data_IF_612921048237
#
_entry.id   IF_612921048237
#
_cell.length_a   1.000
_cell.length_b   1.000
_cell.length_c   1.000
_cell.angle_alpha   90.00
_cell.angle_beta   90.00
_cell.angle_gamma   90.00
#
_symmetry.space_group_name_H-M   'P 1'
#
loop_
_entity.id
_entity.type
_entity.pdbx_description
1 polymer ?
#
# COMPACT_ATOMS: atom_id res chain seq x y z
N UNK A 1 -17.04 10.29 -0.98
CA UNK A 1 -16.05 9.65 -2.43
C UNK A 1 -14.26 8.54 -1.98
N UNK A 2 -14.95 7.60 -2.18
CA UNK A 2 -13.60 6.96 -1.86
C UNK A 2 -12.61 7.16 -2.59
N UNK A 3 -11.36 7.17 -1.69
CA UNK A 3 -10.09 7.41 -2.64
C UNK A 3 -9.25 5.87 -2.57
N UNK A 4 -8.61 5.68 -3.42
CA UNK A 4 -7.86 4.39 -3.52
C UNK A 4 -6.26 4.81 -4.32
N UNK A 5 -5.18 4.13 -3.44
CA UNK A 5 -3.91 4.12 -4.14
C UNK A 5 -3.73 2.68 -5.22
N UNK A 6 -2.47 3.26 -5.80
CA UNK A 6 -2.34 2.37 -7.08
C UNK A 6 -0.55 1.82 -6.28
N UNK A 7 -0.31 0.88 -7.03
CA UNK A 7 1.63 0.52 -6.50
C UNK A 7 2.23 1.73 -6.90
N UNK A 8 2.04 2.16 -7.87
CA UNK A 8 2.80 3.20 -8.18
C UNK A 8 2.92 4.20 -7.13
N UNK A 9 1.70 4.75 -6.46
CA UNK A 9 1.34 5.54 -5.17
C UNK A 9 2.57 4.74 -4.00
N UNK A 10 2.14 3.78 -3.74
CA UNK A 10 2.30 3.21 -2.55
C UNK A 10 3.66 3.11 -2.19
N UNK A 11 4.66 2.53 -3.58
CA UNK A 11 6.42 1.83 -3.58
C UNK A 11 6.84 2.70 -4.30
N UNK A 12 8.10 2.83 -3.82
CA UNK A 12 8.93 3.14 -4.18
C UNK A 12 9.97 2.63 -5.03
N UNK A 13 10.13 3.24 -6.20
CA UNK A 13 10.92 2.27 -6.84
C UNK A 13 12.41 3.16 -7.64
N UNK A 14 13.58 2.77 -8.30
CA UNK A 14 14.00 3.74 -9.20
C UNK A 14 14.01 4.65 -9.64
N UNK A 15 12.52 4.54 -10.57
CA UNK A 15 12.20 5.96 -11.28
C UNK A 15 10.75 6.91 -10.41
N UNK A 16 10.25 6.27 -9.40
CA UNK A 16 9.31 6.87 -8.90
C UNK A 16 9.65 6.41 -7.05
N UNK A 17 9.07 7.77 -6.60
CA UNK A 17 9.31 7.81 -5.02
C UNK A 17 7.73 7.74 -4.75
N UNK A 18 7.43 6.64 -3.73
CA UNK A 18 6.21 6.31 -3.21
C UNK A 18 5.92 7.05 -2.14
N UNK A 19 4.67 6.65 -1.43
CA UNK A 19 4.26 6.83 0.02
C UNK A 19 5.87 6.25 1.20
N UNK A 20 5.93 4.33 0.76
CA UNK A 20 6.35 3.96 1.18
C UNK A 20 7.85 3.67 0.85
N UNK A 21 8.96 3.59 1.64
CA UNK A 21 9.96 3.66 0.94
C UNK A 21 10.72 2.23 1.08
N UNK A 22 9.96 1.42 0.36
CA UNK A 22 10.24 0.21 -0.17
C UNK A 22 9.54 -0.23 -1.63
N UNK A 23 10.01 -1.49 -2.07
CA UNK A 23 9.86 -1.93 -3.18
C UNK A 23 8.19 -2.34 -3.31
N UNK A 24 7.90 -2.77 -4.87
CA UNK A 24 6.56 -3.43 -4.51
C UNK A 24 6.58 -4.68 -4.60
N UNK A 25 7.74 -5.64 -4.80
CA UNK A 25 7.73 -6.73 -4.25
C UNK A 25 7.92 -6.86 -2.15
N UNK A 26 8.55 -6.28 -1.81
CA UNK A 26 8.10 -5.73 -0.69
C UNK A 26 6.74 -5.58 -0.07
N UNK A 27 5.65 -4.85 -0.60
CA UNK A 27 4.25 -4.60 -0.66
C UNK A 27 3.38 -6.18 -0.80
N UNK A 28 4.30 -6.72 -1.72
CA UNK A 28 3.30 -7.99 -2.24
C UNK A 28 3.75 -9.37 -1.02
N UNK A 29 4.73 -9.37 -0.55
CA UNK A 29 5.05 -9.82 0.43
C UNK A 29 4.37 -9.35 1.71
N UNK A 30 4.30 -8.82 2.39
CA UNK A 30 3.22 -7.92 3.36
C UNK A 30 1.94 -8.49 2.97
N UNK A 31 1.41 -7.88 2.12
CA UNK A 31 0.10 -8.71 1.83
C UNK A 31 -0.31 -10.15 1.91
N UNK A 32 0.50 -10.81 1.74
CA UNK A 32 0.97 -12.59 1.80
C UNK A 32 0.54 -12.96 2.87
N UNK A 33 1.49 -12.14 3.78
CA UNK A 33 1.80 -12.40 4.86
C UNK A 33 0.69 -11.77 5.84
N UNK A 34 -0.20 -11.26 5.06
CA UNK A 34 -1.00 -10.86 6.12
C UNK A 34 -0.86 -9.22 7.01
N UNK A 35 0.24 -8.65 6.86
CA UNK A 35 0.63 -7.83 7.25
C UNK A 35 0.50 -6.19 6.96
N UNK A 36 -0.03 -6.48 5.43
CA UNK A 36 -0.66 -5.21 4.93
C UNK A 36 -1.75 -5.41 4.82
N UNK A 37 -2.36 -4.01 4.36
CA UNK A 37 -3.72 -4.14 3.71
C UNK A 37 -4.06 -5.01 2.29
N UNK A 38 -4.98 -5.84 2.16
CA UNK A 38 -5.20 -6.58 1.18
C UNK A 38 -6.16 -5.49 0.17
N UNK A 39 -5.16 -5.66 -1.15
CA UNK A 39 -5.99 -4.99 -2.53
C UNK A 39 -6.88 -5.35 -3.09
N UNK A 40 -7.65 -4.30 -3.40
CA UNK A 40 -9.05 -4.98 -4.25
C UNK A 40 -8.63 -4.82 -6.07
N UNK A 41 -9.55 -5.37 -6.98
CA UNK A 41 -9.38 -5.04 -8.22
C UNK A 41 -10.38 -3.55 -8.31
N UNK A 42 -10.02 -2.57 -9.08
CA UNK A 42 -10.79 -1.93 -9.87
C UNK A 42 -11.16 -1.80 -10.96
N UNK A 43 -11.93 -2.30 -11.72
CA UNK A 43 -12.17 -2.92 -13.16
C UNK A 43 -11.51 -4.27 -13.76
N UNK A 44 -11.27 -4.27 -14.79
CA UNK A 44 -10.31 -6.03 -15.60
C UNK A 44 -9.03 -5.80 -14.56
N UNK A 45 -8.15 -4.35 -14.50
CA UNK A 45 -7.16 -4.98 -14.52
C UNK A 45 -6.07 -4.27 -13.58
N UNK A 46 -6.92 -2.98 -12.79
CA UNK A 46 -5.90 -2.14 -11.97
C UNK A 46 -6.32 -2.70 -10.69
N UNK A 47 -5.40 -2.89 -10.05
CA UNK A 47 -4.94 -3.15 -8.57
C UNK A 47 -5.04 -2.25 -7.99
N UNK A 48 -5.69 -1.48 -6.56
CA UNK A 48 -5.24 -0.68 -6.01
C UNK A 48 -5.95 -1.06 -4.23
N UNK A 49 -5.20 -0.15 -3.52
CA UNK A 49 -5.90 -0.39 -2.31
C UNK A 49 -6.47 1.17 -1.66
N UNK A 50 -7.65 0.63 -0.59
CA UNK A 50 -8.40 1.48 -0.07
C UNK A 50 -7.06 2.69 0.60
N UNK A 51 -7.61 4.17 0.59
CA UNK A 51 -6.62 5.01 0.69
C UNK A 51 -6.80 4.98 2.48
N UNK A 52 -7.95 5.00 3.26
CA UNK A 52 -8.18 5.48 4.21
C UNK A 52 -7.62 4.38 5.27
N UNK A 53 -7.70 2.71 4.81
CA UNK A 53 -7.16 1.46 5.24
C UNK A 53 -5.39 1.51 4.58
N UNK A 54 -5.10 2.59 4.09
CA UNK A 54 -3.48 2.12 3.98
C UNK A 54 -2.93 3.72 5.09
N UNK A 55 -4.05 4.62 5.28
CA UNK A 55 -3.88 5.48 6.38
C UNK A 55 -3.27 4.99 7.65
N UNK A 56 -4.39 4.20 7.90
CA UNK A 56 -4.94 3.34 9.14
C UNK A 56 -3.36 2.67 9.55
N UNK A 57 -3.09 2.06 8.57
CA UNK A 57 -2.28 1.32 8.92
C UNK A 57 -0.86 1.54 8.97
N UNK A 58 -0.61 3.37 8.06
CA UNK A 58 0.77 3.82 8.45
C UNK A 58 0.86 4.53 10.09
N UNK A 59 -0.82 4.77 10.50
CA UNK A 59 -0.62 5.02 11.57
C UNK A 59 -0.44 4.53 13.13
N UNK A 60 -0.70 2.89 12.35
CA UNK A 60 -0.19 2.01 13.85
C UNK A 60 1.17 1.41 13.55
N UNK A 61 1.63 1.65 11.99
CA UNK A 61 3.04 1.15 12.32
C UNK A 61 3.86 2.51 12.89
N UNK A 62 3.44 3.61 12.88
CA UNK A 62 4.26 4.93 13.80
C UNK A 62 4.10 4.33 14.83
N UNK A 63 2.97 4.28 15.67
CA UNK A 63 2.83 3.94 17.27
C UNK A 63 3.57 3.00 17.42
N UNK A 64 3.50 1.82 16.56
CA UNK A 64 4.53 0.82 17.12
C UNK A 64 5.69 0.77 17.14
N UNK A 65 6.09 1.87 16.65
CA UNK A 65 7.74 2.15 16.74
C UNK A 65 8.50 3.04 17.97
N UNK A 66 7.15 3.22 18.48
CA UNK A 66 7.97 4.34 20.03
C UNK A 66 7.98 3.63 21.08
#
# INVERSE_FOLDING_TARGET
MQRVYRMAKLATTKNNQGLLPVSPASIWRWVKDGTFPAPFKLGLNTTVWDADEIDQWLGNQRQAQQ
#
